data_IF_508628459581
#
_entry.id   IF_508628459581
#
_cell.length_a   1.000
_cell.length_b   1.000
_cell.length_c   1.000
_cell.angle_alpha   90.00
_cell.angle_beta   90.00
_cell.angle_gamma   90.00
#
_symmetry.space_group_name_H-M   'P 1'
#
loop_
_entity.id
_entity.type
_entity.pdbx_description
1 polymer ?
#
# COMPACT_ATOMS: atom_id res chain seq x y z
N UNK A 1 0.46 21.71 9.29
CA UNK A 1 -0.60 21.01 9.03
C UNK A 1 -1.13 21.09 8.24
N UNK A 2 -1.50 19.91 7.52
CA UNK A 2 -2.55 19.62 6.32
C UNK A 2 -3.91 19.36 6.47
N UNK A 3 -5.04 19.65 5.76
CA UNK A 3 -6.51 19.49 5.39
C UNK A 3 -6.28 18.10 4.55
N UNK A 4 -7.65 17.18 5.41
CA UNK A 4 -7.88 15.87 3.98
C UNK A 4 -9.62 15.57 4.35
N UNK A 5 -9.87 15.39 3.53
CA UNK A 5 -11.37 14.95 3.09
C UNK A 5 -11.50 13.73 3.22
N UNK A 6 -12.18 13.05 4.28
CA UNK A 6 -12.14 11.43 3.97
C UNK A 6 -13.41 11.36 4.41
N UNK A 7 -14.27 10.05 3.22
CA UNK A 7 -15.28 9.68 3.55
C UNK A 7 -14.94 8.31 4.56
N UNK A 8 -15.77 8.23 5.62
CA UNK A 8 -15.95 7.30 6.59
C UNK A 8 -17.30 6.65 6.51
N UNK A 9 -17.02 4.97 6.88
CA UNK A 9 -18.55 4.21 6.36
C UNK A 9 -18.52 3.33 7.65
N UNK A 10 -19.94 2.78 8.08
CA UNK A 10 -19.52 1.49 8.79
C UNK A 10 -20.40 0.25 8.47
N UNK A 11 -20.48 -0.83 9.14
CA UNK A 11 -21.45 -2.12 8.30
C UNK A 11 -22.57 -2.14 7.85
N UNK A 12 -23.05 -1.01 8.15
CA UNK A 12 -24.99 -0.87 6.99
C UNK A 12 -25.03 0.20 6.26
N UNK A 13 -23.93 0.86 5.53
CA UNK A 13 -23.63 1.31 4.46
C UNK A 13 -23.72 2.71 5.17
N UNK A 14 -24.05 3.29 5.63
CA UNK A 14 -23.77 4.50 5.55
C UNK A 14 -22.54 5.49 5.42
N UNK A 15 -22.84 6.80 5.09
CA UNK A 15 -21.59 7.03 4.87
C UNK A 15 -21.11 9.11 5.36
N UNK A 16 -20.45 9.25 5.92
CA UNK A 16 -20.31 10.38 6.75
C UNK A 16 -18.30 10.76 6.31
N UNK A 17 -18.91 11.95 5.03
CA UNK A 17 -17.48 12.73 4.77
C UNK A 17 -17.41 13.95 6.01
N UNK A 18 -16.50 13.87 6.24
CA UNK A 18 -15.57 14.61 7.31
C UNK A 18 -14.14 15.22 7.00
N UNK A 19 -13.62 16.64 7.03
CA UNK A 19 -12.70 17.66 6.47
C UNK A 19 -11.68 17.34 8.14
N UNK A 20 -10.97 17.12 8.12
CA UNK A 20 -9.76 17.32 9.36
C UNK A 20 -8.25 17.94 9.13
N UNK A 21 -7.68 18.30 9.90
CA UNK A 21 -6.50 18.59 10.53
C UNK A 21 -5.42 18.12 10.56
N UNK A 22 -4.23 17.61 9.94
CA UNK A 22 -3.71 16.46 10.94
C UNK A 22 -2.01 16.73 9.70
N UNK A 23 -0.91 16.50 10.68
CA UNK A 23 0.83 16.62 10.56
C UNK A 23 1.23 15.11 9.52
N UNK A 24 0.15 14.30 9.83
CA UNK A 24 0.34 12.77 9.00
C UNK A 24 -0.86 12.45 8.45
N UNK A 25 -0.70 11.41 7.28
CA UNK A 25 -1.43 10.81 6.40
C UNK A 25 -2.75 9.58 8.04
N UNK A 26 -1.97 8.53 8.17
CA UNK A 26 -2.32 7.88 9.33
C UNK A 26 -3.32 8.65 10.41
N UNK A 27 -2.57 9.79 11.26
CA UNK A 27 -3.34 10.63 12.40
C UNK A 27 -4.57 11.58 11.42
N UNK A 28 -4.55 11.52 10.36
CA UNK A 28 -5.65 12.20 9.71
C UNK A 28 -7.08 11.41 9.75
N UNK A 29 -6.54 10.21 9.16
CA UNK A 29 -7.43 8.67 9.25
C UNK A 29 -7.83 8.61 10.82
N UNK A 30 -7.23 8.39 11.59
CA UNK A 30 -7.51 8.14 13.19
C UNK A 30 -8.46 9.73 13.41
N UNK A 31 -8.31 10.73 13.33
CA UNK A 31 -9.24 11.72 13.45
C UNK A 31 -10.53 11.91 12.54
N UNK A 32 -10.72 11.38 11.45
CA UNK A 32 -12.00 11.16 10.85
C UNK A 32 -12.39 10.10 11.33
N UNK A 33 -11.94 9.34 12.17
CA UNK A 33 -12.68 8.03 12.48
C UNK A 33 -13.63 8.53 13.59
N UNK A 34 -12.66 9.64 14.55
CA UNK A 34 -13.34 9.92 15.85
C UNK A 34 -14.30 11.19 15.21
N UNK A 35 -14.14 12.25 14.51
CA UNK A 35 -14.91 13.35 14.06
C UNK A 35 -16.21 12.41 13.64
N UNK A 36 -16.30 11.33 12.71
CA UNK A 36 -17.20 10.83 12.27
C UNK A 36 -18.09 10.17 13.38
N UNK A 37 -17.68 9.24 14.52
CA UNK A 37 -18.22 8.89 15.66
C UNK A 37 -18.67 9.96 16.67
N UNK A 38 -18.08 11.14 16.59
CA UNK A 38 -18.82 12.23 17.19
C UNK A 38 -20.07 13.12 16.59
N UNK A 39 -20.27 12.83 15.76
CA UNK A 39 -21.40 13.30 14.64
C UNK A 39 -22.83 12.70 15.11
N UNK A 40 -23.98 13.55 15.21
CA UNK A 40 -25.26 13.37 15.84
C UNK A 40 -26.09 11.85 15.05
N UNK A 41 -25.45 12.00 13.50
CA UNK A 41 -25.96 10.67 12.95
C UNK A 41 -25.14 9.34 13.10
N UNK A 42 -23.90 9.16 13.42
CA UNK A 42 -23.25 8.34 13.76
C UNK A 42 -23.61 7.61 15.27
N UNK A 43 -24.05 8.59 16.47
CA UNK A 43 -24.89 8.30 17.62
C UNK A 43 -25.15 6.45 18.13
N UNK A 44 -26.23 6.02 16.81
CA UNK A 44 -26.72 4.59 16.85
C UNK A 44 -25.58 3.72 16.92
N UNK A 45 -24.36 3.52 16.99
CA UNK A 45 -23.41 2.19 16.26
C UNK A 45 -23.42 1.21 17.38
N UNK A 46 -23.78 1.15 18.35
CA UNK A 46 -23.29 -0.07 19.72
C UNK A 46 -23.63 -1.14 18.55
N UNK A 47 -24.47 -1.27 17.73
CA UNK A 47 -25.21 -2.81 16.99
C UNK A 47 -24.26 -2.28 15.48
N UNK A 48 -23.69 -2.05 15.23
CA UNK A 48 -23.53 -1.72 13.69
C UNK A 48 -21.78 -1.86 12.98
N UNK A 49 -21.12 -1.79 13.98
CA UNK A 49 -19.95 -2.34 14.23
C UNK A 49 -18.84 -1.27 14.11
N UNK A 50 -17.81 -1.31 13.75
CA UNK A 50 -16.64 -0.15 13.74
C UNK A 50 -16.55 0.77 12.65
N UNK A 51 -16.55 2.14 12.88
CA UNK A 51 -16.35 2.99 11.81
C UNK A 51 -15.00 2.78 10.68
N UNK A 52 -15.32 2.66 9.95
CA UNK A 52 -14.06 2.38 8.56
C UNK A 52 -14.09 3.38 7.90
N UNK A 53 -12.68 3.90 7.14
CA UNK A 53 -12.31 4.62 5.79
C UNK A 53 -12.39 4.00 4.85
N UNK A 54 -13.71 4.16 4.24
CA UNK A 54 -13.90 4.29 2.57
C UNK A 54 -12.98 5.15 1.41
N UNK A 55 -12.92 6.17 1.54
CA UNK A 55 -12.10 7.15 0.66
C UNK A 55 -11.70 8.43 1.04
N UNK A 56 -10.44 8.89 0.66
CA UNK A 56 -9.40 10.00 1.51
C UNK A 56 -8.62 10.88 0.11
N UNK A 57 -8.42 12.13 0.29
CA UNK A 57 -8.23 12.62 -0.24
C UNK A 57 -7.36 14.20 0.70
N UNK A 58 -5.93 14.64 -0.02
CA UNK A 58 -5.76 15.96 0.63
C UNK A 58 -6.36 16.86 -0.26
N UNK A 59 -6.71 18.05 1.04
CA UNK A 59 -7.39 19.20 0.55
C UNK A 59 -8.52 19.27 1.40
N UNK A 60 -9.31 20.84 1.57
CA UNK A 60 -10.74 21.07 1.94
C UNK A 60 -11.31 20.97 1.08
N UNK A 61 -12.66 20.41 0.97
CA UNK A 61 -14.10 19.34 0.54
C UNK A 61 -13.04 19.01 -0.86
N UNK A 62 -12.05 18.31 -0.81
CA UNK A 62 -11.51 17.88 -2.23
C UNK A 62 -12.35 16.35 -2.14
N UNK A 63 -12.65 15.62 -3.39
CA UNK A 63 -12.90 14.62 -3.92
C UNK A 63 -12.74 13.48 -3.20
N UNK A 64 -12.55 12.70 -1.62
CA UNK A 64 -12.18 11.77 -1.66
C UNK A 64 -12.35 10.41 -2.92
N UNK A 65 -12.99 10.52 -3.66
CA UNK A 65 -13.15 9.15 -5.09
C UNK A 65 -12.33 9.80 -5.71
N UNK A 66 -11.97 8.88 -6.79
CA UNK A 66 -11.31 8.69 -8.24
C UNK A 66 -12.45 7.34 -8.51
N UNK A 67 -13.27 8.24 -9.45
CA UNK A 67 -13.79 6.97 -9.66
C UNK A 67 -14.66 5.85 -9.02
N UNK A 68 -14.11 4.54 -8.91
CA UNK A 68 -14.57 3.99 -8.13
C UNK A 68 -13.79 3.27 -6.70
N UNK A 69 -12.83 4.17 -6.85
CA UNK A 69 -11.77 4.13 -5.87
C UNK A 69 -11.20 5.50 -4.62
N UNK A 70 -10.82 5.40 -3.71
CA UNK A 70 -9.97 6.30 -2.83
C UNK A 70 -8.82 6.88 -3.51
N UNK A 71 -9.15 8.30 -3.71
CA UNK A 71 -8.21 8.85 -4.45
C UNK A 71 -6.84 8.98 -4.20
N UNK A 72 -6.55 8.19 -2.49
CA UNK A 72 -5.40 8.07 -2.16
C UNK A 72 -5.63 6.72 -1.64
N UNK A 73 -4.45 5.62 -1.54
CA UNK A 73 -4.69 4.57 -0.99
C UNK A 73 -4.83 4.34 0.61
N UNK A 74 -5.80 3.70 1.08
CA UNK A 74 -6.56 3.85 2.37
C UNK A 74 -5.71 2.66 2.77
N UNK A 75 -4.96 2.52 4.22
CA UNK A 75 -4.24 1.67 4.55
C UNK A 75 -5.13 0.77 5.40
N UNK A 76 -4.89 -0.85 5.23
CA UNK A 76 -6.03 -1.99 5.49
C UNK A 76 -6.13 -1.67 6.93
N UNK A 77 -5.38 -1.38 7.69
CA UNK A 77 -5.80 -1.28 9.50
C UNK A 77 -7.20 -0.51 9.77
N UNK A 78 -7.26 0.70 8.58
CA UNK A 78 -8.34 1.26 8.90
C UNK A 78 -9.51 1.41 7.82
N UNK A 79 -9.70 0.45 6.82
CA UNK A 79 -10.50 -0.22 5.78
C UNK A 79 -11.80 -1.28 6.94
N UNK A 80 -12.60 -1.26 6.33
CA UNK A 80 -13.75 -2.32 6.70
C UNK A 80 -13.28 -3.75 6.53
N UNK A 81 -12.55 -4.06 5.54
CA UNK A 81 -11.86 -5.34 5.52
C UNK A 81 -10.69 -5.69 5.80
N UNK A 82 -10.14 -4.89 7.09
CA UNK A 82 -8.94 -4.95 7.91
C UNK A 82 -7.56 -5.55 7.25
N UNK A 83 -6.91 -5.78 7.80
CA UNK A 83 -5.34 -6.15 7.88
C UNK A 83 -5.33 -7.41 6.60
N UNK A 84 -4.80 -7.93 5.79
CA UNK A 84 -4.47 -9.15 5.45
C UNK A 84 -4.58 -10.06 6.15
N UNK A 85 -4.61 -11.91 6.28
CA UNK A 85 -4.15 -13.05 7.08
C UNK A 85 -2.20 -12.98 6.27
N UNK A 86 -1.26 -13.17 7.57
CA UNK A 86 -0.31 -13.38 7.26
C UNK A 86 -0.05 -14.57 7.13
N UNK A 87 0.34 -15.10 5.97
CA UNK A 87 0.76 -17.17 6.00
C UNK A 87 2.63 -16.98 5.72
N UNK A 88 3.00 -17.57 6.65
CA UNK A 88 4.63 -17.69 6.79
C UNK A 88 4.63 -18.92 6.15
N UNK A 89 5.42 -19.49 4.95
CA UNK A 89 5.91 -20.39 4.54
C UNK A 89 7.30 -21.50 4.54
N UNK A 90 7.17 -21.65 5.41
CA UNK A 90 9.50 -22.29 5.91
C UNK A 90 9.44 -23.30 4.79
N UNK A 91 10.67 -23.32 3.82
CA UNK A 91 10.87 -24.64 2.93
C UNK A 91 12.18 -24.85 3.67
N UNK A 92 12.44 -26.28 3.53
CA UNK A 92 14.23 -27.08 3.72
C UNK A 92 13.91 -28.31 2.70
N UNK A 93 14.86 -28.55 2.05
CA UNK A 93 14.88 -29.83 1.12
C UNK A 93 13.94 -29.84 0.01
N UNK A 94 13.06 -28.57 -0.64
CA UNK A 94 12.29 -28.47 -1.73
C UNK A 94 12.33 -27.04 -2.32
N UNK A 95 10.62 -26.96 -2.90
CA UNK A 95 10.07 -25.61 -3.25
C UNK A 95 8.29 -25.76 -3.41
N UNK A 96 8.25 -24.92 -3.32
CA UNK A 96 7.00 -24.05 -3.19
C UNK A 96 6.66 -23.90 -4.42
N UNK A 97 5.79 -24.86 -5.01
CA UNK A 97 5.35 -24.83 -6.90
C UNK A 97 3.96 -24.23 -6.60
N UNK A 98 3.08 -23.48 -5.85
CA UNK A 98 1.90 -23.25 -6.32
C UNK A 98 1.36 -22.71 -4.97
N UNK A 99 0.80 -21.36 -4.66
CA UNK A 99 0.37 -21.16 -3.93
C UNK A 99 -1.71 -20.10 -4.40
N UNK A 100 -2.53 -20.85 -3.66
CA UNK A 100 -3.84 -20.38 -4.02
C UNK A 100 -4.38 -19.98 -2.65
N UNK A 101 -5.08 -19.10 -2.63
CA UNK A 101 -5.80 -18.39 -1.98
C UNK A 101 -7.37 -18.57 -2.22
N UNK A 102 -8.24 -19.16 -1.21
CA UNK A 102 -9.77 -18.98 -1.82
C UNK A 102 -10.23 -18.55 -0.56
N UNK A 103 -11.22 -17.74 -0.91
CA UNK A 103 -12.38 -17.25 -0.14
C UNK A 103 -11.65 -15.64 0.93
N UNK A 104 -10.88 -15.62 0.36
CA UNK A 104 -9.98 -14.26 1.39
C UNK A 104 -8.98 -13.43 0.82
N UNK A 105 -8.10 -12.64 1.63
CA UNK A 105 -6.99 -12.02 1.23
C UNK A 105 -5.89 -12.53 2.48
N UNK A 106 -4.67 -12.65 1.63
CA UNK A 106 -3.51 -13.01 2.37
C UNK A 106 -1.81 -12.81 2.15
N UNK A 107 -1.41 -12.54 2.51
CA UNK A 107 -0.16 -12.35 2.35
C UNK A 107 1.02 -13.14 2.79
N UNK A 108 1.25 -14.30 1.66
CA UNK A 108 2.13 -15.15 2.05
C UNK A 108 3.96 -15.08 1.94
N UNK A 109 4.97 -15.12 2.66
CA UNK A 109 6.11 -14.65 2.75
C UNK A 109 6.93 -15.96 2.78
N UNK A 110 7.48 -16.24 1.85
CA UNK A 110 7.96 -18.58 1.44
C UNK A 110 9.64 -18.16 2.35
N UNK A 111 9.75 -18.65 3.04
CA UNK A 111 11.13 -18.59 3.66
C UNK A 111 11.83 -19.61 3.33
N UNK A 112 12.94 -20.13 2.25
CA UNK A 112 13.43 -20.93 1.49
C UNK A 112 15.10 -20.76 2.43
N UNK A 113 14.78 -22.12 2.94
CA UNK A 113 16.40 -22.19 3.57
C UNK A 113 17.63 -22.70 3.18
N UNK A 114 17.01 -23.53 1.64
CA UNK A 114 18.04 -24.35 0.55
C UNK A 114 19.10 -22.88 0.03
N UNK A 115 19.30 -22.61 0.92
CA UNK A 115 20.64 -21.06 0.62
C UNK A 115 22.24 -22.08 0.48
N UNK A 116 22.25 -23.05 0.37
CA UNK A 116 23.85 -23.72 0.49
C UNK A 116 24.19 -23.38 -1.28
N UNK A 117 25.81 -22.95 -0.93
CA UNK A 117 26.35 -22.52 -2.01
C UNK A 117 26.36 -20.70 -2.11
N UNK A 118 25.41 -19.77 -1.44
CA UNK A 118 24.76 -18.58 -1.23
C UNK A 118 25.93 -17.72 -0.78
N UNK A 119 26.67 -16.78 -1.49
CA UNK A 119 27.81 -16.10 -0.26
C UNK A 119 27.08 -15.57 0.61
N UNK A 120 27.80 -15.14 1.55
CA UNK A 120 26.97 -13.95 2.91
C UNK A 120 27.33 -12.85 1.87
N UNK A 121 26.07 -12.20 2.42
CA UNK A 121 25.57 -10.65 1.76
C UNK A 121 25.13 -10.97 0.07
N UNK A 122 24.71 -12.03 -0.07
CA UNK A 122 24.15 -12.14 -1.30
C UNK A 122 22.78 -11.62 -1.28
N UNK A 123 22.49 -10.40 -2.18
CA UNK A 123 20.84 -9.84 -2.03
C UNK A 123 19.89 -10.59 -2.29
N UNK A 124 18.76 -10.22 -1.14
CA UNK A 124 17.54 -11.00 -1.37
C UNK A 124 17.98 -12.29 -0.29
N UNK A 125 19.12 -12.43 0.51
CA UNK A 125 19.49 -13.23 1.42
C UNK A 125 19.04 -12.13 2.97
N UNK A 126 17.89 -13.41 4.02
CA UNK A 126 17.83 -12.95 5.30
C UNK A 126 17.90 -13.80 6.39
N UNK A 127 18.23 -12.94 7.41
CA UNK A 127 19.06 -14.27 8.63
C UNK A 127 17.26 -13.64 9.67
N UNK A 128 17.23 -14.77 10.22
CA UNK A 128 15.62 -14.82 10.93
C UNK A 128 16.35 -14.60 12.69
N UNK A 129 15.74 -14.48 13.62
CA UNK A 129 15.89 -14.33 15.29
C UNK A 129 16.68 -15.98 15.62
N UNK A 130 16.78 -16.92 14.75
CA UNK A 130 17.95 -17.84 15.42
C UNK A 130 18.97 -18.24 14.61
N UNK A 131 19.63 -17.09 13.88
CA UNK A 131 20.48 -17.04 12.75
C UNK A 131 20.25 -17.78 11.59
N UNK A 132 19.43 -18.52 11.52
CA UNK A 132 19.39 -19.44 10.09
C UNK A 132 18.66 -18.38 8.66
N UNK A 133 19.67 -18.32 8.11
CA UNK A 133 19.79 -17.78 6.67
C UNK A 133 18.72 -18.38 5.69
N UNK A 134 17.88 -17.48 5.01
CA UNK A 134 17.02 -17.75 4.06
C UNK A 134 17.02 -16.97 2.70
N UNK A 135 16.33 -17.66 1.71
CA UNK A 135 15.88 -16.37 0.54
C UNK A 135 14.25 -16.14 1.05
N UNK A 136 13.67 -14.88 0.78
CA UNK A 136 12.35 -14.33 0.81
C UNK A 136 12.02 -14.27 -0.29
N UNK A 137 11.04 -15.14 -0.35
CA UNK A 137 9.96 -14.51 -1.92
C UNK A 137 8.40 -14.09 -1.17
N UNK A 138 7.66 -13.13 -1.52
CA UNK A 138 6.66 -12.79 -1.09
C UNK A 138 5.43 -12.84 -2.30
N UNK A 139 4.51 -13.26 -2.12
CA UNK A 139 3.29 -13.10 -2.69
C UNK A 139 1.93 -13.10 -2.18
N UNK A 140 0.89 -12.42 -3.29
CA UNK A 140 -0.28 -11.70 -2.52
C UNK A 140 -1.11 -11.84 -3.64
N UNK A 141 -2.52 -12.06 -3.34
CA UNK A 141 -3.76 -12.42 -4.65
C UNK A 141 -4.47 -10.74 -4.27
N UNK A 142 -3.70 -9.96 -3.50
CA UNK A 142 -4.05 -8.66 -3.51
C UNK A 142 -3.20 -7.13 -3.94
N UNK A 143 -3.56 -6.31 -4.53
CA UNK A 143 -2.19 -4.89 -4.73
C UNK A 143 -2.31 -4.76 -3.09
N UNK A 144 -1.14 -4.75 -2.15
CA UNK A 144 -0.51 -3.98 -1.35
C UNK A 144 -0.50 -2.60 -2.04
N UNK A 145 -0.63 -1.47 -0.79
CA UNK A 145 -0.47 0.01 -1.40
C UNK A 145 0.98 0.13 -1.04
N UNK A 146 1.44 0.84 -2.32
CA UNK A 146 2.84 0.86 -2.06
C UNK A 146 3.50 1.81 -0.68
N UNK A 147 3.81 0.65 0.10
CA UNK A 147 4.93 1.08 0.86
C UNK A 147 5.84 2.30 0.57
N UNK A 148 6.33 3.30 0.64
CA UNK A 148 7.20 4.37 -0.06
C UNK A 148 8.55 3.87 -0.13
N UNK A 149 9.19 2.82 -0.54
CA UNK A 149 10.70 2.78 -0.09
C UNK A 149 10.82 3.83 -1.62
N UNK A 150 11.00 5.00 -1.41
CA UNK A 150 12.13 5.72 -2.30
C UNK A 150 13.10 5.07 -2.97
N UNK A 151 12.88 4.55 -4.05
CA UNK A 151 13.86 4.36 -5.17
C UNK A 151 14.63 5.69 -5.66
N UNK A 152 15.73 5.84 -5.38
CA UNK A 152 16.20 6.89 -5.89
C UNK A 152 16.11 6.87 -7.39
N UNK A 153 15.50 8.40 -8.15
CA UNK A 153 15.13 8.10 -9.19
C UNK A 153 16.36 8.56 -10.22
N UNK A 154 16.62 7.75 -11.26
CA UNK A 154 17.72 7.83 -11.95
C UNK A 154 18.16 9.08 -12.30
N UNK A 155 19.15 10.06 -11.90
CA UNK A 155 19.78 11.45 -12.24
C UNK A 155 19.60 11.11 -14.15
N UNK A 156 18.89 11.94 -14.97
CA UNK A 156 19.02 12.16 -16.52
C UNK A 156 20.22 12.94 -16.44
N UNK A 157 21.65 12.34 -16.36
CA UNK A 157 23.02 13.42 -17.05
C UNK A 157 22.46 13.59 -18.58
N UNK A 158 21.57 15.33 -18.98
CA UNK A 158 21.87 15.77 -20.02
C UNK A 158 23.22 15.71 -20.51
N UNK A 159 24.09 15.54 -21.79
CA UNK A 159 25.09 15.49 -22.83
C UNK A 159 24.73 16.50 -23.01
N UNK A 160 24.76 17.87 -22.92
CA UNK A 160 25.10 19.26 -23.64
C UNK A 160 26.14 19.02 -24.59
N UNK A 161 25.85 19.25 -26.12
CA UNK A 161 27.03 18.58 -27.33
C UNK A 161 26.07 19.85 -28.26
N UNK A 162 26.36 21.39 -28.59
CA UNK A 162 26.15 21.57 -29.51
C UNK A 162 26.94 20.85 -31.23
N UNK A 163 26.94 21.46 -32.28
CA UNK A 163 26.45 22.48 -33.21
C UNK A 163 25.88 21.56 -34.78
N UNK A 164 24.90 22.60 -35.24
CA UNK A 164 25.02 22.36 -36.22
C UNK A 164 25.60 22.05 -37.99
N UNK A 165 24.99 21.65 -39.20
CA UNK A 165 25.38 20.85 -40.14
C UNK A 165 24.18 21.06 -41.31
N UNK A 166 24.52 22.09 -42.28
CA UNK A 166 23.77 22.36 -43.62
C UNK A 166 23.40 21.46 -44.11
N UNK A 167 22.26 21.12 -44.81
CA UNK A 167 21.77 20.59 -46.70
C UNK A 167 22.63 19.48 -46.69
N UNK A 168 21.74 18.56 -47.28
CA UNK A 168 21.77 18.41 -49.16
C UNK A 168 20.61 17.23 -48.85
N UNK A 169 19.93 17.33 -49.90
CA UNK A 169 18.70 16.27 -50.53
C UNK A 169 19.45 16.15 -52.22
N UNK A 170 19.61 14.97 -52.16
CA UNK A 170 19.02 15.39 -54.15
C UNK A 170 17.79 14.10 -54.32
N UNK A 171 17.37 14.42 -55.67
CA UNK A 171 16.29 13.59 -56.29
C UNK A 171 16.82 12.33 -57.15
N UNK A 172 16.25 11.46 -56.29
CA UNK A 172 15.68 10.43 -57.62
C UNK A 172 14.16 9.54 -57.63
#
# INVERSE_FOLDING_TARGET
>A
MKKWTVQCGFAAYYANTVTVEAETFDAALEKAIVAANESDGWKPLDDCGPTFIDAVAEGDDADPWREFASSLPVPPRFSERGEPVAVTVTVSGGTVQQVEIEGGRAIVHVHDYDTEGAAPGTPGLHIDADGGTYALADWSNFSLPHETAESPSPTQEHPKGETHGTASHPDR
#
